data_IF_379272242867
#
_entry.id   IF_379272242867
#
_cell.length_a   1.000
_cell.length_b   1.000
_cell.length_c   1.000
_cell.angle_alpha   90.00
_cell.angle_beta   90.00
_cell.angle_gamma   90.00
#
_symmetry.space_group_name_H-M   'P 1'
#
loop_
_entity.id
_entity.type
_entity.pdbx_description
1 polymer ?
#
# COMPACT_ATOMS: atom_id res chain seq x y z
N UNK A 1 -45.95 -24.51 16.10
CA UNK A 1 -47.01 -25.97 16.29
C UNK A 1 -46.81 -25.27 17.88
N UNK A 2 -46.35 -24.24 18.17
CA UNK A 2 -46.40 -24.79 19.88
C UNK A 2 -47.96 -23.92 20.14
N UNK A 3 -48.40 -23.40 19.81
CA UNK A 3 -50.04 -22.70 20.12
C UNK A 3 -50.86 -24.20 19.80
N UNK A 4 -50.96 -25.19 18.81
CA UNK A 4 -51.80 -26.28 18.78
C UNK A 4 -51.60 -27.03 20.08
N UNK A 5 -50.04 -27.37 20.50
CA UNK A 5 -49.75 -28.01 21.85
C UNK A 5 -50.51 -27.57 23.41
N UNK A 6 -50.57 -25.88 23.33
CA UNK A 6 -51.15 -25.22 24.60
C UNK A 6 -52.67 -25.34 24.01
N UNK A 7 -53.41 -25.36 23.48
CA UNK A 7 -54.47 -25.14 22.85
C UNK A 7 -54.73 -26.64 23.31
N UNK A 8 -54.45 -27.78 22.95
CA UNK A 8 -54.86 -29.18 23.10
C UNK A 8 -54.75 -29.43 25.04
N UNK A 9 -53.54 -28.91 25.37
CA UNK A 9 -53.30 -28.90 26.69
C UNK A 9 -54.66 -28.40 28.20
N UNK A 10 -54.74 -27.37 27.05
CA UNK A 10 -55.58 -25.93 27.19
C UNK A 10 -57.21 -26.71 27.81
N UNK A 11 -57.86 -27.31 26.53
CA UNK A 11 -58.89 -28.46 26.33
C UNK A 11 -59.17 -29.54 27.06
N UNK A 12 -57.81 -30.19 27.09
CA UNK A 12 -58.09 -31.17 28.05
C UNK A 12 -57.83 -30.85 29.76
N UNK A 13 -57.28 -29.88 29.95
CA UNK A 13 -57.50 -29.35 31.32
C UNK A 13 -58.75 -28.81 31.54
N UNK A 14 -59.14 -27.91 30.57
CA UNK A 14 -60.68 -27.65 30.52
C UNK A 14 -61.70 -28.77 30.96
N UNK A 15 -61.82 -29.72 29.96
CA UNK A 15 -62.57 -31.11 29.76
C UNK A 15 -62.39 -31.85 31.80
N UNK A 16 -61.40 -32.47 31.75
CA UNK A 16 -60.84 -32.53 33.02
C UNK A 16 -60.92 -31.78 34.32
N UNK A 17 -61.58 -30.54 34.55
CA UNK A 17 -61.83 -29.66 35.69
C UNK A 17 -63.67 -29.66 35.59
N UNK A 18 -64.07 -29.54 34.11
CA UNK A 18 -65.35 -30.02 33.86
C UNK A 18 -66.04 -31.47 34.40
N UNK A 19 -65.55 -32.39 34.04
CA UNK A 19 -65.84 -33.69 35.21
C UNK A 19 -65.75 -33.48 37.10
N UNK A 20 -64.40 -33.01 36.49
CA UNK A 20 -64.35 -33.49 38.17
C UNK A 20 -65.10 -32.36 39.25
N UNK A 21 -65.69 -31.28 38.17
CA UNK A 21 -66.87 -30.46 39.20
C UNK A 21 -68.21 -31.20 39.20
N UNK A 22 -68.21 -31.79 37.83
CA UNK A 22 -69.81 -32.48 37.90
C UNK A 22 -70.04 -33.49 39.03
N UNK A 23 -68.73 -34.19 39.14
CA UNK A 23 -68.31 -35.22 40.18
C UNK A 23 -68.62 -34.95 41.47
N UNK A 24 -67.96 -33.71 41.80
CA UNK A 24 -68.00 -33.22 43.22
C UNK A 24 -70.10 -32.60 43.87
N UNK A 25 -70.31 -31.96 42.20
CA UNK A 25 -71.60 -31.65 42.30
C UNK A 25 -72.56 -32.72 42.73
N UNK A 26 -72.67 -33.63 42.26
CA UNK A 26 -73.49 -35.09 42.34
C UNK A 26 -73.04 -35.54 43.67
N UNK A 27 -72.10 -35.29 45.10
CA UNK A 27 -71.85 -35.61 45.84
C UNK A 27 -71.90 -34.80 47.10
N UNK A 28 -72.62 -33.84 46.88
CA UNK A 28 -72.43 -32.69 47.58
C UNK A 28 -72.26 -32.69 49.19
N UNK A 29 -73.24 -33.45 49.34
CA UNK A 29 -73.43 -34.05 50.75
C UNK A 29 -72.14 -34.77 51.58
N UNK A 30 -71.82 -35.71 50.93
CA UNK A 30 -70.46 -36.54 51.16
C UNK A 30 -69.26 -35.52 51.22
N UNK A 31 -69.31 -34.64 50.50
CA UNK A 31 -67.94 -33.76 50.12
C UNK A 31 -67.99 -32.54 51.15
N UNK A 32 -69.26 -32.33 51.50
CA UNK A 32 -69.22 -31.41 53.30
C UNK A 32 -69.02 -31.99 54.34
N UNK A 33 -68.69 -33.40 54.44
CA UNK A 33 -68.62 -33.92 55.53
C UNK A 33 -67.00 -34.61 55.76
N UNK A 34 -66.15 -33.97 54.74
CA UNK A 34 -65.14 -34.38 54.62
C UNK A 34 -63.81 -33.92 55.56
N UNK A 35 -62.45 -34.78 55.61
CA UNK A 35 -61.86 -34.20 56.83
C UNK A 35 -61.13 -33.18 56.35
N UNK A 36 -60.33 -32.26 56.64
CA UNK A 36 -59.34 -31.47 55.80
C UNK A 36 -58.43 -32.45 55.31
N UNK A 37 -57.93 -33.31 55.70
CA UNK A 37 -56.50 -34.27 55.22
C UNK A 37 -57.21 -35.31 53.61
N UNK A 38 -58.41 -35.58 53.97
CA UNK A 38 -59.37 -36.15 52.37
C UNK A 38 -59.33 -35.37 51.39
N UNK A 39 -59.78 -33.81 51.75
CA UNK A 39 -59.21 -32.55 50.72
C UNK A 39 -58.11 -32.63 50.07
N UNK A 40 -56.85 -33.09 51.03
CA UNK A 40 -55.68 -33.03 50.46
C UNK A 40 -55.22 -33.51 49.75
N UNK A 41 -56.41 -35.75 49.88
CA UNK A 41 -56.01 -36.41 49.22
C UNK A 41 -56.44 -36.20 47.55
N UNK A 42 -57.56 -35.59 47.75
CA UNK A 42 -58.57 -35.28 46.58
C UNK A 42 -57.67 -34.29 45.94
N UNK A 43 -57.32 -33.10 46.08
CA UNK A 43 -56.55 -32.20 45.20
C UNK A 43 -55.19 -33.13 44.85
N UNK A 44 -54.45 -33.41 45.39
CA UNK A 44 -53.30 -34.21 44.94
C UNK A 44 -53.73 -35.04 43.82
N UNK A 45 -54.91 -36.22 44.35
CA UNK A 45 -55.42 -36.85 42.75
C UNK A 45 -56.08 -36.08 41.59
N UNK A 46 -56.21 -35.01 41.93
CA UNK A 46 -57.70 -34.35 40.88
C UNK A 46 -56.04 -33.21 40.16
N UNK A 47 -55.06 -33.14 40.87
CA UNK A 47 -53.89 -32.25 40.49
C UNK A 47 -53.05 -32.41 39.44
N UNK A 48 -52.39 -33.67 40.25
CA UNK A 48 -51.03 -34.77 39.28
C UNK A 48 -51.61 -34.79 38.20
N UNK A 49 -52.77 -35.90 37.24
CA UNK A 49 -52.16 -35.92 36.08
C UNK A 49 -51.88 -34.45 35.29
N UNK A 50 -52.68 -32.82 35.81
CA UNK A 50 -52.90 -32.11 35.13
C UNK A 50 -51.27 -31.61 35.01
N UNK A 51 -50.80 -31.84 36.35
CA UNK A 51 -49.21 -31.12 36.80
C UNK A 51 -48.36 -32.08 35.62
N UNK A 52 -49.00 -33.47 35.79
CA UNK A 52 -47.73 -34.47 34.76
C UNK A 52 -47.79 -34.09 33.05
N UNK A 53 -48.96 -33.64 32.97
CA UNK A 53 -49.30 -33.31 31.52
C UNK A 53 -48.63 -31.93 31.04
N UNK A 54 -48.52 -30.70 31.82
CA UNK A 54 -48.56 -29.84 31.31
C UNK A 54 -46.54 -29.42 31.83
N UNK A 55 -46.19 -30.63 32.51
CA UNK A 55 -44.33 -30.48 32.72
C UNK A 55 -44.13 -31.53 31.16
N UNK A 56 -45.02 -32.52 30.76
CA UNK A 56 -44.43 -32.96 29.62
C UNK A 56 -44.87 -32.47 28.06
N UNK A 57 -45.74 -31.48 28.23
CA UNK A 57 -45.82 -30.54 27.15
C UNK A 57 -44.88 -29.62 26.83
N UNK A 58 -44.60 -29.36 28.45
CA UNK A 58 -43.53 -27.92 28.63
C UNK A 58 -42.01 -28.43 28.16
N UNK A 59 -41.66 -29.74 28.74
CA UNK A 59 -40.60 -30.36 27.83
C UNK A 59 -40.16 -30.92 26.67
N UNK A 60 -41.48 -30.69 25.79
CA UNK A 60 -41.49 -31.18 24.67
C UNK A 60 -41.45 -29.72 23.85
N UNK A 61 -41.93 -28.59 24.34
CA UNK A 61 -41.58 -27.40 23.85
C UNK A 61 -40.52 -26.51 24.19
N UNK A 62 -39.85 -27.17 25.19
CA UNK A 62 -38.32 -26.16 25.36
C UNK A 62 -37.18 -27.26 24.59
N UNK A 63 -37.52 -28.37 24.36
CA UNK A 63 -36.72 -29.34 23.41
C UNK A 63 -36.61 -28.88 21.68
N UNK A 64 -38.05 -28.42 21.34
CA UNK A 64 -38.34 -27.84 19.90
C UNK A 64 -37.37 -26.53 19.91
N UNK A 65 -37.49 -25.51 21.44
CA UNK A 65 -36.88 -24.28 21.06
C UNK A 65 -35.53 -24.20 20.77
N UNK A 66 -34.70 -25.15 21.92
CA UNK A 66 -33.68 -25.81 21.85
C UNK A 66 -33.13 -26.16 20.33
N UNK A 67 -33.49 -27.25 19.83
CA UNK A 67 -33.40 -27.46 18.13
C UNK A 67 -33.43 -26.40 17.11
N UNK A 68 -34.15 -25.44 17.23
CA UNK A 68 -34.18 -24.35 16.52
C UNK A 68 -33.41 -23.09 16.71
N UNK A 69 -33.13 -22.74 18.23
CA UNK A 69 -31.92 -22.20 18.36
C UNK A 69 -30.38 -22.97 18.20
N UNK A 70 -30.21 -24.20 18.16
CA UNK A 70 -29.11 -24.51 17.26
C UNK A 70 -29.14 -24.37 16.09
N UNK A 71 -29.96 -24.48 14.87
CA UNK A 71 -30.12 -24.71 14.10
C UNK A 71 -29.53 -23.39 13.40
N UNK A 72 -30.02 -22.28 14.02
CA UNK A 72 -30.02 -20.61 14.17
C UNK A 72 -28.88 -20.22 13.97
N UNK A 73 -27.90 -20.99 15.44
CA UNK A 73 -26.64 -20.87 15.60
C UNK A 73 -25.55 -21.51 14.91
N UNK A 74 -25.92 -22.53 14.03
CA UNK A 74 -25.35 -23.70 13.30
C UNK A 74 -25.48 -22.35 11.82
N UNK A 75 -26.36 -21.93 11.41
CA UNK A 75 -26.27 -20.92 10.05
C UNK A 75 -25.67 -19.89 10.26
N UNK A 76 -25.46 -18.96 11.72
CA UNK A 76 -24.79 -17.77 12.08
C UNK A 76 -23.28 -18.11 11.79
N UNK A 77 -22.70 -19.57 12.39
CA UNK A 77 -21.33 -20.49 12.37
C UNK A 77 -21.05 -20.39 10.57
N UNK A 78 -21.64 -20.68 10.16
CA UNK A 78 -22.00 -21.01 8.31
C UNK A 78 -21.43 -19.21 7.77
N UNK A 79 -22.61 -18.59 7.91
CA UNK A 79 -22.34 -17.22 7.62
C UNK A 79 -20.98 -16.46 8.11
N UNK A 80 -20.56 -16.50 9.31
CA UNK A 80 -19.47 -16.74 9.62
C UNK A 80 -17.96 -16.65 9.32
N UNK A 81 -18.07 -18.23 8.91
CA UNK A 81 -17.17 -18.93 8.00
C UNK A 81 -17.21 -17.86 6.33
N UNK A 82 -17.96 -17.94 6.03
CA UNK A 82 -18.32 -17.37 4.64
C UNK A 82 -17.84 -15.90 4.46
N UNK A 83 -17.91 -15.16 5.48
CA UNK A 83 -17.58 -13.26 5.87
C UNK A 83 -15.86 -13.51 6.18
N UNK A 84 -15.25 -14.82 6.71
CA UNK A 84 -14.14 -14.82 7.12
C UNK A 84 -13.55 -14.99 5.70
N UNK A 85 -13.90 -15.78 5.23
CA UNK A 85 -13.10 -15.93 3.67
C UNK A 85 -13.41 -15.07 2.95
N UNK A 86 -14.90 -14.18 2.25
CA UNK A 86 -14.64 -13.12 1.48
C UNK A 86 -13.59 -12.14 2.31
N UNK A 87 -13.25 -11.78 4.02
CA UNK A 87 -12.54 -10.93 4.12
C UNK A 87 -10.89 -11.07 3.92
N UNK A 88 -10.99 -12.39 3.79
CA UNK A 88 -8.95 -13.46 3.33
C UNK A 88 -9.05 -12.54 2.14
N UNK A 89 -10.27 -12.87 0.49
CA UNK A 89 -9.94 -13.01 -0.72
C UNK A 89 -9.88 -11.02 -0.25
N UNK A 90 -10.47 -9.84 0.08
CA UNK A 90 -10.55 -9.04 0.16
C UNK A 90 -8.93 -8.72 0.46
N UNK A 91 -8.26 -9.06 1.49
CA UNK A 91 -7.06 -8.77 2.37
C UNK A 91 -5.84 -9.49 1.29
N UNK A 92 -6.01 -10.35 0.21
CA UNK A 92 -4.68 -10.79 -1.02
C UNK A 92 -4.82 -9.66 -2.02
N UNK A 93 -6.73 -8.88 -2.45
CA UNK A 93 -6.82 -8.55 -3.43
C UNK A 93 -5.73 -6.99 -2.97
N UNK A 94 -6.23 -6.71 -1.69
CA UNK A 94 -5.37 -5.48 -1.21
C UNK A 94 -3.90 -5.20 -1.23
N UNK A 95 -3.31 -6.35 -0.65
CA UNK A 95 -1.91 -6.94 -1.15
C UNK A 95 -1.26 -6.71 -2.43
N UNK A 96 -2.00 -7.31 -3.24
CA UNK A 96 -1.63 -7.26 -4.58
C UNK A 96 -2.03 -5.41 -5.42
N UNK A 97 -2.67 -4.87 -4.90
CA UNK A 97 -3.06 -3.30 -5.49
C UNK A 97 -2.47 -2.58 -4.57
N UNK A 98 -1.92 -2.66 -3.39
CA UNK A 98 -0.54 -2.00 -3.00
C UNK A 98 0.87 -2.20 -3.40
N UNK A 99 0.95 -3.65 -4.04
CA UNK A 99 2.01 -4.45 -4.97
C UNK A 99 2.20 -3.04 -5.98
N UNK A 100 1.20 -3.12 -6.64
CA UNK A 100 1.03 -2.98 -7.74
C UNK A 100 1.29 -1.13 -7.87
N UNK A 101 0.52 -0.72 -7.03
CA UNK A 101 0.77 0.85 -6.67
C UNK A 101 2.32 1.36 -6.53
N UNK A 102 2.77 0.58 -5.92
CA UNK A 102 4.11 0.92 -5.33
C UNK A 102 5.38 0.53 -6.99
N UNK A 103 5.07 -0.59 -7.17
CA UNK A 103 5.65 -0.69 -9.03
C UNK A 103 5.31 0.51 -9.77
N UNK A 104 3.99 1.38 -9.65
CA UNK A 104 3.61 2.25 -10.60
C UNK A 104 4.64 3.29 -10.30
N UNK A 105 4.38 3.79 -8.92
CA UNK A 105 4.93 4.73 -8.07
C UNK A 105 6.54 4.75 -8.20
N UNK A 106 7.32 3.91 -8.26
CA UNK A 106 9.00 3.21 -8.37
C UNK A 106 8.89 3.27 -9.86
N UNK A 107 8.20 3.38 -11.05
CA UNK A 107 8.29 3.40 -12.41
C UNK A 107 8.54 5.21 -11.98
N UNK A 108 7.52 5.75 -11.85
CA UNK A 108 7.11 7.13 -11.87
C UNK A 108 8.69 7.72 -11.43
N UNK A 109 9.15 7.77 -10.57
CA UNK A 109 9.88 8.31 -9.96
C UNK A 109 11.38 8.17 -10.40
N UNK A 110 11.21 6.87 -10.90
CA UNK A 110 12.77 6.34 -12.36
C UNK A 110 12.24 7.39 -13.38
N UNK A 111 11.60 7.20 -14.08
CA UNK A 111 11.26 8.39 -15.05
C UNK A 111 11.53 9.60 -14.86
N UNK A 112 10.83 10.29 -13.94
CA UNK A 112 11.44 11.82 -13.23
C UNK A 112 12.81 11.85 -12.80
N UNK A 113 13.52 10.88 -12.56
CA UNK A 113 14.99 11.13 -12.26
C UNK A 113 15.34 11.28 -13.04
N UNK A 114 15.57 10.08 -14.16
CA UNK A 114 15.98 10.35 -15.15
C UNK A 114 15.27 11.55 -16.70
N UNK A 115 14.28 11.90 -16.22
CA UNK A 115 13.95 13.31 -17.56
C UNK A 115 14.77 14.08 -16.39
N UNK A 116 15.19 14.37 -15.29
CA UNK A 116 15.45 15.18 -14.41
C UNK A 116 17.55 15.56 -14.80
N UNK A 117 17.92 14.48 -14.88
CA UNK A 117 19.01 14.82 -15.44
C UNK A 117 19.67 15.46 -16.57
N UNK A 118 20.39 16.56 -16.39
CA UNK A 118 21.09 17.40 -17.40
C UNK A 118 21.95 16.37 -18.06
N UNK A 119 22.27 16.58 -19.71
CA UNK A 119 23.46 15.91 -20.00
C UNK A 119 24.39 16.78 -20.51
N UNK A 120 25.71 16.77 -20.04
CA UNK A 120 26.55 17.84 -20.25
C UNK A 120 27.52 17.30 -21.84
N UNK A 121 27.59 17.72 -22.94
CA UNK A 121 28.62 17.43 -23.46
C UNK A 121 29.32 18.50 -23.84
N UNK A 122 30.67 18.19 -24.23
CA UNK A 122 31.69 19.28 -24.71
C UNK A 122 32.81 18.49 -25.82
N UNK A 123 32.56 19.79 -26.67
CA UNK A 123 33.01 19.68 -27.74
C UNK A 123 33.95 20.46 -28.15
N UNK A 124 35.46 20.01 -28.70
CA UNK A 124 36.53 21.18 -29.62
C UNK A 124 35.89 21.75 -30.58
N UNK A 125 36.63 22.95 -30.68
CA UNK A 125 35.74 23.88 -31.80
C UNK A 125 37.01 24.87 -32.33
N UNK A 126 38.11 23.50 -32.30
CA UNK A 126 39.33 24.42 -33.13
C UNK A 126 39.83 24.90 -32.45
N UNK A 127 41.37 25.70 -32.47
CA UNK A 127 42.31 26.06 -31.57
C UNK A 127 43.48 26.86 -32.74
N UNK A 128 43.76 27.84 -32.22
CA UNK A 128 45.15 28.78 -33.09
C UNK A 128 46.31 28.94 -31.94
N UNK A 129 46.78 28.05 -33.17
CA UNK A 129 48.68 28.39 -32.51
C UNK A 129 49.69 29.10 -33.20
N UNK A 130 50.34 29.87 -31.95
CA UNK A 130 50.61 30.82 -32.50
C UNK A 130 52.47 30.47 -32.73
N UNK A 131 53.52 31.44 -33.30
CA UNK A 131 54.97 31.09 -33.19
C UNK A 131 55.33 31.61 -32.41
N UNK A 132 54.99 31.88 -31.44
CA UNK A 132 55.71 32.57 -29.98
C UNK A 132 55.11 31.17 -28.81
N UNK A 133 54.64 29.88 -28.93
CA UNK A 133 55.12 28.83 -28.41
C UNK A 133 53.27 28.94 -28.12
N UNK A 134 52.72 30.03 -27.60
CA UNK A 134 51.02 30.23 -27.58
C UNK A 134 50.03 28.86 -28.31
N UNK A 135 49.24 28.35 -27.16
CA UNK A 135 48.28 27.44 -27.99
C UNK A 135 46.95 27.96 -27.22
N UNK A 136 45.86 28.41 -28.23
CA UNK A 136 44.46 28.38 -27.70
C UNK A 136 43.74 27.50 -27.92
N UNK A 137 42.73 26.99 -27.17
CA UNK A 137 41.93 25.82 -27.58
C UNK A 137 40.54 26.37 -27.42
N UNK A 138 39.42 26.26 -28.39
CA UNK A 138 38.37 26.53 -28.32
C UNK A 138 37.29 25.52 -27.98
N UNK A 139 36.33 25.87 -27.19
CA UNK A 139 35.05 24.66 -27.11
C UNK A 139 34.03 24.59 -26.69
N UNK A 140 33.00 24.38 -26.76
CA UNK A 140 31.71 24.08 -26.82
C UNK A 140 31.17 23.75 -25.70
N UNK A 141 30.55 23.36 -24.88
CA UNK A 141 29.41 22.80 -23.92
C UNK A 141 28.23 23.09 -24.18
N UNK A 142 27.44 21.65 -24.53
CA UNK A 142 26.13 21.70 -24.85
C UNK A 142 25.54 20.72 -23.92
N UNK A 143 24.07 21.59 -23.40
CA UNK A 143 23.03 20.92 -22.64
C UNK A 143 22.19 20.37 -23.55
N UNK A 144 22.17 18.34 -23.45
CA UNK A 144 21.24 18.14 -24.67
C UNK A 144 20.34 17.06 -23.45
N UNK A 145 20.74 17.25 -22.26
CA UNK A 145 19.26 17.21 -21.13
C UNK A 145 18.84 17.99 -20.94
N UNK A 146 18.29 17.48 -19.35
CA UNK A 146 17.62 18.96 -19.12
C UNK A 146 18.27 19.57 -18.26
N UNK A 147 17.74 20.94 -17.72
CA UNK A 147 18.33 21.92 -16.87
C UNK A 147 19.43 21.58 -15.96
N UNK A 148 20.32 22.24 -16.21
CA UNK A 148 21.15 22.37 -14.93
C UNK A 148 21.44 23.74 -14.19
N UNK A 149 21.65 23.59 -12.92
CA UNK A 149 21.65 24.71 -12.14
C UNK A 149 22.88 25.04 -11.56
N UNK A 150 23.04 25.87 -11.07
CA UNK A 150 24.70 26.12 -10.10
C UNK A 150 25.58 25.58 -11.17
N UNK A 151 25.80 26.02 -12.10
CA UNK A 151 26.81 24.89 -13.36
C UNK A 151 28.18 25.64 -13.22
N UNK A 152 29.13 24.92 -13.18
CA UNK A 152 30.36 25.37 -12.80
C UNK A 152 31.46 24.73 -13.25
N UNK A 153 32.44 25.32 -14.05
CA UNK A 153 33.44 24.41 -14.65
C UNK A 153 34.80 24.65 -14.65
N UNK A 154 35.69 23.59 -14.26
CA UNK A 154 37.06 23.95 -13.97
C UNK A 154 38.12 23.08 -14.74
N UNK A 155 38.97 23.88 -15.74
CA UNK A 155 40.07 23.16 -15.75
C UNK A 155 41.16 23.18 -15.93
N UNK A 156 42.05 21.86 -15.14
CA UNK A 156 43.20 21.48 -14.90
C UNK A 156 44.01 21.06 -16.08
N UNK A 157 45.05 21.65 -16.54
CA UNK A 157 45.92 21.41 -17.28
C UNK A 157 47.23 20.92 -17.15
N UNK A 158 47.73 19.74 -18.06
CA UNK A 158 49.08 18.95 -17.72
C UNK A 158 50.21 19.72 -16.68
N UNK A 159 50.52 21.17 -17.24
CA UNK A 159 51.16 22.06 -16.22
C UNK A 159 51.03 22.36 -14.88
N UNK A 160 49.87 21.78 -14.29
CA UNK A 160 49.11 22.34 -13.56
C UNK A 160 48.37 23.48 -13.38
N UNK A 161 48.24 24.45 -14.34
CA UNK A 161 47.48 25.48 -14.81
C UNK A 161 46.10 25.20 -14.24
N UNK A 162 45.35 26.06 -13.57
CA UNK A 162 43.80 25.71 -13.08
C UNK A 162 42.77 27.17 -14.03
N UNK A 163 42.34 27.12 -14.89
CA UNK A 163 41.26 27.45 -14.94
C UNK A 163 39.77 27.57 -15.07
N UNK A 164 39.67 28.65 -14.86
CA UNK A 164 37.95 28.71 -14.57
C UNK A 164 36.84 29.40 -15.65
N UNK A 165 36.13 28.12 -16.54
CA UNK A 165 36.01 28.17 -17.72
C UNK A 165 34.20 28.67 -17.60
N UNK A 166 33.77 28.55 -16.73
CA UNK A 166 32.00 29.38 -16.49
C UNK A 166 31.70 28.90 -14.99
N UNK A 167 31.05 29.81 -15.05
CA UNK A 167 29.79 30.12 -13.49
C UNK A 167 28.86 30.66 -14.02
N UNK A 168 27.65 29.26 -13.97
CA UNK A 168 26.43 30.12 -15.01
C UNK A 168 25.41 29.53 -13.61
N UNK A 169 24.15 30.44 -13.57
CA UNK A 169 23.06 30.02 -12.47
C UNK A 169 22.69 28.98 -12.77
N UNK A 170 22.23 29.13 -14.52
CA UNK A 170 21.21 28.05 -15.17
C UNK A 170 21.64 28.11 -16.87
N UNK A 171 21.64 27.14 -16.74
CA UNK A 171 22.64 26.18 -17.94
C UNK A 171 21.25 25.35 -18.62
N UNK A 172 20.17 25.63 -19.19
CA UNK A 172 19.00 25.05 -19.91
C UNK A 172 19.15 24.16 -20.82
N UNK A 173 18.04 23.28 -21.36
CA UNK A 173 17.96 22.40 -22.33
C UNK A 173 18.12 22.74 -23.65
N UNK A 174 19.33 22.49 -24.72
CA UNK A 174 19.74 22.82 -25.91
C UNK A 174 20.78 23.79 -25.62
N UNK A 175 21.19 24.57 -24.28
CA UNK A 175 21.82 25.87 -24.52
C UNK A 175 23.43 25.67 -24.83
N UNK A 176 23.92 26.60 -25.46
CA UNK A 176 25.30 26.04 -25.64
C UNK A 176 26.50 27.33 -25.13
N UNK A 177 27.40 27.31 -24.32
CA UNK A 177 28.23 27.98 -24.37
C UNK A 177 29.91 27.59 -24.67
N UNK A 178 29.97 29.08 -25.72
CA UNK A 178 31.48 28.32 -26.37
C UNK A 178 32.81 29.27 -25.05
N UNK A 179 33.87 28.49 -25.14
CA UNK A 179 34.75 29.05 -24.40
C UNK A 179 35.88 28.56 -24.77
N UNK A 180 37.11 29.20 -24.54
CA UNK A 180 38.19 29.14 -24.97
C UNK A 180 39.70 29.68 -23.24
N UNK A 181 40.64 28.92 -23.75
CA UNK A 181 41.48 28.62 -23.22
C UNK A 181 43.01 28.81 -23.48
N UNK A 182 44.16 29.52 -23.08
CA UNK A 182 45.46 29.64 -23.68
C UNK A 182 46.51 28.65 -22.21
N UNK A 183 47.13 28.42 -23.04
CA UNK A 183 48.74 27.28 -22.80
C UNK A 183 49.95 27.74 -23.25
N UNK A 184 51.07 28.21 -22.60
CA UNK A 184 51.89 28.70 -22.67
C UNK A 184 52.90 27.33 -23.86
N UNK A 185 52.50 26.19 -23.81
CA UNK A 185 52.83 24.94 -24.77
C UNK A 185 51.63 24.17 -24.90
N UNK A 186 51.43 23.65 -26.33
CA UNK A 186 50.78 22.73 -26.53
C UNK A 186 50.82 21.34 -25.38
N UNK A 187 49.02 21.50 -25.34
CA UNK A 187 48.55 20.19 -24.21
C UNK A 187 49.32 18.48 -24.79
N UNK A 188 50.13 18.31 -24.04
CA UNK A 188 50.12 17.20 -23.92
C UNK A 188 49.36 15.72 -24.00
N UNK A 189 48.27 16.01 -23.29
CA UNK A 189 47.74 15.31 -23.27
C UNK A 189 47.20 13.97 -22.27
N UNK A 190 48.02 13.88 -21.77
CA UNK A 190 47.94 12.75 -20.35
C UNK A 190 47.40 12.98 -19.33
N UNK A 191 47.48 14.41 -18.79
CA UNK A 191 46.83 14.30 -17.44
C UNK A 191 45.63 15.44 -17.65
N UNK A 192 45.22 16.44 -18.38
CA UNK A 192 44.42 17.18 -18.22
C UNK A 192 43.17 16.99 -17.88
N UNK A 193 42.57 17.48 -17.47
CA UNK A 193 41.10 16.83 -16.78
C UNK A 193 40.45 18.48 -16.41
N UNK A 194 38.65 18.27 -17.50
CA UNK A 194 37.97 18.86 -17.06
C UNK A 194 36.82 18.69 -15.64
N UNK A 195 36.65 19.23 -14.82
CA UNK A 195 35.33 19.15 -14.20
C UNK A 195 34.07 19.83 -14.61
N UNK A 196 32.83 19.38 -14.50
CA UNK A 196 32.07 20.20 -14.07
C UNK A 196 30.90 19.84 -13.18
N UNK A 197 30.58 20.95 -12.12
CA UNK A 197 30.11 20.57 -11.15
C UNK A 197 28.63 21.60 -11.10
N UNK A 198 27.02 20.89 -10.80
CA UNK A 198 26.27 21.45 -10.98
C UNK A 198 25.24 20.51 -10.30
N UNK A 199 23.83 21.09 -10.19
CA UNK A 199 22.83 20.49 -9.48
C UNK A 199 21.40 20.14 -11.06
N UNK A 200 21.30 19.23 -10.75
CA UNK A 200 19.77 18.72 -11.73
C UNK A 200 18.59 19.38 -11.23
N UNK A 201 17.46 19.06 -12.12
CA UNK A 201 16.50 20.04 -11.28
C UNK A 201 15.73 19.55 -10.51
N UNK A 202 16.03 18.85 -9.74
CA UNK A 202 15.91 18.10 -8.13
C UNK A 202 16.64 18.72 -7.58
N UNK A 203 17.85 19.29 -7.58
CA UNK A 203 18.57 20.20 -6.42
C UNK A 203 19.75 18.90 -6.06
N UNK A 204 19.98 17.70 -6.71
CA UNK A 204 20.95 16.94 -6.37
C UNK A 204 22.46 17.17 -7.47
N UNK A 205 23.44 17.79 -6.49
CA UNK A 205 24.69 18.07 -7.01
C UNK A 205 25.34 16.71 -7.44
N UNK A 206 25.89 17.08 -8.75
CA UNK A 206 26.03 16.10 -9.84
C UNK A 206 27.44 16.37 -10.03
N UNK A 207 28.83 15.68 -10.60
CA UNK A 207 30.12 16.33 -10.93
C UNK A 207 30.31 15.13 -12.05
N UNK A 208 30.73 15.93 -13.20
CA UNK A 208 31.00 15.11 -14.62
C UNK A 208 32.40 15.37 -14.96
N UNK A 209 33.43 14.25 -15.04
CA UNK A 209 34.89 14.41 -15.14
C UNK A 209 35.33 14.16 -16.46
N UNK A 210 35.74 14.97 -17.35
CA UNK A 210 36.14 14.66 -18.55
C UNK A 210 37.81 14.93 -18.66
N UNK A 211 38.24 13.47 -19.66
CA UNK A 211 39.91 13.87 -19.83
C UNK A 211 40.32 14.47 -21.04
N UNK A 212 40.94 14.83 -21.38
CA UNK A 212 41.60 15.80 -22.63
C UNK A 212 43.04 15.61 -22.90
N UNK A 213 42.80 14.57 -23.98
CA UNK A 213 43.43 14.06 -25.25
C UNK A 213 43.90 15.48 -26.55
N UNK A 214 44.51 15.14 -27.22
CA UNK A 214 44.50 15.05 -28.77
C UNK A 214 43.73 14.53 -29.28
N UNK A 215 43.28 15.17 -30.61
CA UNK A 215 43.07 14.20 -31.12
C UNK A 215 43.55 13.68 -32.32
N UNK A 216 44.91 13.96 -32.57
CA UNK A 216 45.94 12.97 -33.35
C UNK A 216 47.31 13.99 -32.53
N UNK A 217 48.44 12.88 -33.21
CA UNK A 217 50.01 13.17 -32.48
C UNK A 217 50.23 14.49 -32.77
N UNK A 218 50.13 15.36 -33.83
CA UNK A 218 50.09 16.88 -33.88
C UNK A 218 49.82 17.38 -32.74
N UNK A 219 51.02 18.48 -32.76
CA UNK A 219 51.20 19.25 -31.67
C UNK A 219 50.15 20.50 -31.69
N UNK A 220 49.46 20.64 -33.22
CA UNK A 220 48.37 21.52 -33.38
C UNK A 220 47.34 20.50 -33.86
N UNK A 221 47.21 19.83 -32.91
CA UNK A 221 46.09 18.67 -33.27
C UNK A 221 44.41 19.91 -32.59
N UNK A 222 43.40 19.72 -32.43
CA UNK A 222 42.38 19.75 -32.00
C UNK A 222 42.22 18.78 -30.50
N UNK A 223 41.27 19.20 -29.15
CA UNK A 223 40.78 18.92 -28.39
C UNK A 223 39.94 17.43 -28.69
N UNK A 224 39.96 16.26 -27.79
CA UNK A 224 39.25 15.37 -27.54
C UNK A 224 38.95 15.02 -26.02
N UNK A 225 37.70 14.96 -26.06
CA UNK A 225 37.16 15.47 -24.46
C UNK A 225 36.18 14.07 -24.16
N UNK A 226 36.78 12.84 -23.39
CA UNK A 226 36.61 11.97 -22.99
C UNK A 226 35.62 11.76 -21.76
N UNK A 227 34.55 11.70 -21.79
CA UNK A 227 33.54 11.58 -20.40
C UNK A 227 34.04 10.11 -19.71
N UNK A 228 35.29 10.76 -18.54
CA UNK A 228 35.35 9.98 -17.30
C UNK A 228 34.54 9.16 -16.49
N UNK A 229 33.68 8.46 -16.83
CA UNK A 229 32.62 8.17 -15.70
C UNK A 229 32.97 7.62 -14.78
N UNK A 230 32.54 8.13 -13.16
CA UNK A 230 32.50 7.57 -12.40
C UNK A 230 31.23 7.02 -11.83
#
# INVERSE_FOLDING_TARGET
MTEKRFWFGFWVSSVWVVIVGAGLLSQLDDVSSMKPNEWGDFFAGVFSPLAFLWLVLGYLQQGEELKLSTQALLLQADELKNSVEQQRDLVEVSRLRVESERESLAYERAMREDAAKPKILVASAGGSFSGNGTSRYNMVITNTGNTATELFGELTVDSGATFHLLDMPFFGAGAEHRTSFEVDSPLQGETSRLRLTYKDTLGRKLTTLFSIGRKSDDPHSDLEFMNIAS
#
